data_IF_955473163814
#
_entry.id   IF_955473163814
#
_cell.length_a   1.000
_cell.length_b   1.000
_cell.length_c   1.000
_cell.angle_alpha   90.00
_cell.angle_beta   90.00
_cell.angle_gamma   90.00
#
_symmetry.space_group_name_H-M   'P 1'
#
loop_
_entity.id
_entity.type
_entity.pdbx_description
1 polymer ?
#
# COMPACT_ATOMS: atom_id res chain seq x y z
N UNK A 1 6.00 7.30 -6.76
CA UNK A 1 5.26 5.84 -6.44
C UNK A 1 5.40 5.75 -4.87
N UNK A 2 3.84 5.33 -4.72
CA UNK A 2 3.72 5.09 -3.24
C UNK A 2 1.98 4.61 -2.80
N UNK A 3 2.43 3.79 -2.09
CA UNK A 3 0.82 3.18 -1.35
C UNK A 3 0.22 4.04 -0.64
N UNK A 4 -0.21 4.91 -0.77
CA UNK A 4 -1.38 5.70 -0.19
C UNK A 4 -2.21 5.38 0.91
N UNK A 5 -1.84 5.53 2.29
CA UNK A 5 -2.65 5.16 3.67
C UNK A 5 -2.44 6.42 4.47
N UNK A 6 -3.64 7.17 4.28
CA UNK A 6 -3.80 7.89 5.21
C UNK A 6 -4.62 7.84 6.62
N UNK A 7 -5.45 6.36 6.31
CA UNK A 7 -5.68 5.83 7.34
C UNK A 7 -4.75 4.21 7.64
N UNK A 8 -4.62 3.69 8.89
CA UNK A 8 -3.97 2.35 9.15
C UNK A 8 -5.39 1.35 8.39
N UNK A 9 -6.48 1.20 8.62
CA UNK A 9 -7.78 0.18 8.05
C UNK A 9 -7.05 0.68 6.33
N UNK A 10 -6.82 -0.46 5.60
CA UNK A 10 -7.03 -0.80 3.96
C UNK A 10 -8.47 -0.32 3.29
N UNK A 11 -9.40 -0.14 3.71
CA UNK A 11 -10.60 -0.21 3.09
C UNK A 11 -11.31 1.26 3.59
N UNK A 12 -10.84 1.82 4.24
CA UNK A 12 -10.82 3.00 4.64
C UNK A 12 -10.12 4.20 4.24
N UNK A 13 -8.96 3.69 3.76
CA UNK A 13 -8.11 4.38 3.08
C UNK A 13 -8.58 3.96 1.22
N UNK A 14 -8.68 3.32 0.87
CA UNK A 14 -9.88 2.95 -0.58
C UNK A 14 -11.06 3.78 -0.42
N UNK A 15 -11.13 3.72 0.26
CA UNK A 15 -13.32 4.73 0.60
C UNK A 15 -12.90 5.93 0.20
N UNK A 16 -11.22 6.41 0.89
CA UNK A 16 -10.95 8.02 1.07
C UNK A 16 -10.55 8.37 -0.16
N UNK A 17 -10.01 7.89 -1.25
CA UNK A 17 -9.00 8.30 -2.33
C UNK A 17 -10.11 8.59 -3.50
N UNK A 18 -9.95 9.80 -3.97
CA UNK A 18 -10.43 10.40 -4.97
C UNK A 18 -10.30 8.81 -6.24
N UNK A 19 -11.42 9.03 -7.44
CA UNK A 19 -11.34 7.95 -8.37
C UNK A 19 -9.75 7.98 -9.11
N UNK A 20 -9.26 9.05 -9.58
CA UNK A 20 -7.82 8.92 -10.17
C UNK A 20 -6.85 8.54 -9.46
N UNK A 21 -6.93 8.83 -8.24
CA UNK A 21 -5.75 8.17 -6.99
C UNK A 21 -6.37 6.37 -6.65
N UNK A 22 -7.12 6.10 -6.85
CA UNK A 22 -7.38 5.15 -6.35
C UNK A 22 -7.89 3.81 -7.27
N UNK A 23 -7.84 4.64 -8.85
CA UNK A 23 -7.36 3.95 -10.06
C UNK A 23 -6.17 3.63 -10.38
N UNK A 24 -5.24 4.69 -10.07
CA UNK A 24 -3.68 4.43 -9.64
C UNK A 24 -3.13 3.51 -8.34
N UNK A 25 -3.73 3.69 -7.50
CA UNK A 25 -2.90 2.40 -6.51
C UNK A 25 -3.35 1.20 -6.83
N UNK A 26 -3.84 0.72 -7.81
CA UNK A 26 -4.46 -0.81 -8.17
C UNK A 26 -2.78 -0.86 -8.86
N UNK A 27 -2.84 0.01 -9.49
CA UNK A 27 -1.27 -0.48 -10.50
C UNK A 27 -0.30 -0.49 -9.47
N UNK A 28 0.29 0.63 -9.00
CA UNK A 28 0.97 0.95 -7.96
C UNK A 28 1.74 -0.37 -6.93
N UNK A 29 0.25 -0.49 -6.46
CA UNK A 29 0.39 -1.45 -5.46
C UNK A 29 0.89 -2.92 -6.11
N UNK A 30 0.76 -3.09 -7.51
CA UNK A 30 1.20 -4.31 -8.23
C UNK A 30 2.77 -4.42 -8.63
N UNK A 31 3.60 -2.91 -8.60
CA UNK A 31 5.12 -2.27 -9.07
C UNK A 31 4.66 -2.66 -7.52
N UNK A 32 4.90 -2.29 -6.68
CA UNK A 32 5.61 -2.71 -5.45
C UNK A 32 5.51 -3.56 -5.05
N UNK A 33 4.48 -4.95 -5.04
CA UNK A 33 4.89 -6.05 -5.10
C UNK A 33 5.74 -6.82 -6.00
N UNK A 34 5.92 -6.75 -7.20
CA UNK A 34 7.38 -6.85 -8.11
C UNK A 34 8.14 -6.47 -7.68
N UNK A 35 8.28 -5.28 -6.96
CA UNK A 35 9.36 -4.48 -6.36
C UNK A 35 10.21 -5.65 -5.17
N UNK A 36 9.23 -6.04 -4.65
CA UNK A 36 9.44 -7.49 -3.75
C UNK A 36 9.63 -8.45 -3.71
N UNK A 37 9.66 -9.37 -4.96
CA UNK A 37 8.99 -10.73 -5.38
C UNK A 37 9.55 -10.79 -6.90
N UNK A 38 9.57 -10.00 -7.24
CA UNK A 38 10.35 -10.25 -9.12
C UNK A 38 11.94 -9.75 -9.08
N UNK A 39 13.01 -10.94 -8.73
CA UNK A 39 14.72 -10.49 -9.20
C UNK A 39 14.96 -9.35 -10.03
N UNK A 40 15.55 -8.19 -10.00
CA UNK A 40 15.85 -7.40 -11.09
C UNK A 40 14.99 -6.04 -10.87
N UNK A 41 13.46 -6.38 -10.08
CA UNK A 41 12.88 -5.36 -10.77
C UNK A 41 13.20 -4.30 -10.78
N UNK A 42 12.61 -3.00 -11.58
CA UNK A 42 13.32 -1.89 -11.58
C UNK A 42 13.08 -0.81 -10.12
N UNK A 43 12.25 -1.12 -9.38
CA UNK A 43 11.39 0.21 -8.54
C UNK A 43 12.44 -0.79 -6.60
N UNK A 44 13.01 -2.21 -7.32
CA UNK A 44 13.00 -2.73 -5.75
C UNK A 44 13.71 -2.07 -4.96
N UNK A 45 14.47 -0.95 -5.54
CA UNK A 45 15.22 -0.22 -4.38
C UNK A 45 14.44 1.20 -3.87
N UNK A 46 13.15 1.66 -3.96
CA UNK A 46 12.40 2.37 -3.99
C UNK A 46 11.61 2.41 -2.40
N UNK A 47 11.75 3.45 -1.62
CA UNK A 47 11.64 3.52 -0.14
C UNK A 47 9.69 3.05 -0.15
N UNK A 48 9.21 2.88 -1.05
CA UNK A 48 8.01 2.69 -1.19
C UNK A 48 7.41 0.78 -1.12
N UNK A 49 8.46 0.29 -1.89
CA UNK A 49 8.77 -1.10 -1.93
C UNK A 49 9.65 -1.73 -0.63
N UNK A 50 10.54 -0.84 -0.20
CA UNK A 50 11.80 -1.62 1.08
C UNK A 50 10.57 -1.44 2.15
N UNK A 51 9.73 -0.20 2.27
CA UNK A 51 8.86 -0.60 3.51
C UNK A 51 8.31 -1.69 4.18
N UNK A 52 7.76 -2.59 3.11
CA UNK A 52 6.69 -3.88 2.98
C UNK A 52 7.56 -4.91 3.05
N UNK A 53 8.96 -5.18 2.91
CA UNK A 53 9.73 -5.92 2.62
C UNK A 53 9.71 -7.10 4.18
N UNK A 54 8.99 -8.39 3.63
CA UNK A 54 8.79 -9.35 4.37
C UNK A 54 6.94 -9.48 4.73
N UNK A 55 6.45 -8.39 4.16
CA UNK A 55 5.09 -8.54 4.75
C UNK A 55 4.11 -7.88 3.02
N UNK A 56 4.69 -9.38 2.04
CA UNK A 56 3.94 -9.30 1.16
C UNK A 56 2.07 -9.81 0.76
N UNK A 57 1.91 -10.35 1.78
CA UNK A 57 0.82 -10.48 1.98
C UNK A 57 0.16 -9.68 2.35
N UNK A 58 0.41 -9.02 3.30
CA UNK A 58 -0.10 -7.62 3.77
C UNK A 58 -0.68 -6.77 2.59
N UNK A 59 0.80 -6.52 2.00
CA UNK A 59 0.45 -5.65 0.89
C UNK A 59 -0.38 -6.25 -0.79
N UNK A 60 -0.20 -7.36 -0.61
CA UNK A 60 -1.45 -7.88 -1.56
C UNK A 60 -2.66 -7.57 -0.39
N UNK A 61 -3.06 -7.41 0.42
CA UNK A 61 -4.71 -7.46 1.35
C UNK A 61 -4.58 -5.64 0.64
N UNK A 62 -3.87 -4.68 0.94
CA UNK A 62 -4.26 -3.71 0.96
C UNK A 62 -4.08 -3.40 -0.78
N UNK A 63 -3.92 -3.74 -1.63
CA UNK A 63 -4.16 -4.11 -3.13
C UNK A 63 -5.42 -4.33 -3.31
N UNK A 64 -5.93 -5.57 -2.90
CA UNK A 64 -7.33 -6.30 -3.40
C UNK A 64 -8.35 -5.22 -2.62
N UNK A 65 -7.96 -4.60 -1.27
CA UNK A 65 -9.34 -3.71 -1.14
C UNK A 65 -9.11 -2.66 -1.55
N UNK A 66 -8.10 -2.26 -2.14
CA UNK A 66 -8.44 -0.83 -3.29
C UNK A 66 -8.45 -1.32 -4.77
N UNK A 67 -8.52 -2.42 -5.30
CA UNK A 67 -9.46 -3.00 -6.20
C UNK A 67 -11.04 -3.32 -6.14
N UNK A 68 -11.01 -4.02 -4.72
CA UNK A 68 -12.43 -4.16 -4.65
C UNK A 68 -13.35 -2.92 -4.70
N UNK A 69 -12.88 -1.50 -3.95
CA UNK A 69 -13.55 -0.45 -4.04
C UNK A 69 -13.65 0.25 -5.26
N UNK A 70 -13.07 0.19 -6.28
CA UNK A 70 -12.95 0.28 -7.24
C UNK A 70 -13.82 -0.19 -8.30
N UNK A 71 -14.05 -1.34 -7.91
CA UNK A 71 -15.17 -2.42 -8.29
C UNK A 71 -16.56 -1.94 -8.05
N UNK A 72 -16.50 -1.89 -6.60
CA UNK A 72 -17.58 -1.36 -6.26
C UNK A 72 -18.18 -0.44 -6.70
N UNK A 73 -17.09 0.85 -7.24
CA UNK A 73 -17.76 1.92 -7.81
C UNK A 73 -18.20 1.74 -9.40
N UNK A 74 -18.29 0.47 -9.98
CA UNK A 74 -18.65 -0.05 -11.37
C UNK A 74 -17.55 0.38 -12.42
N UNK A 75 -16.46 0.18 -11.91
CA UNK A 75 -14.72 0.41 -13.00
C UNK A 75 -14.38 -1.70 -12.94
N UNK A 76 -14.30 -1.79 -14.23
CA UNK A 76 -13.46 -2.91 -13.86
C UNK A 76 -12.11 -3.19 -13.61
N UNK A 77 -11.05 -4.04 -13.31
CA UNK A 77 -10.13 -4.02 -12.77
C UNK A 77 -9.51 -5.79 -12.90
N UNK A 78 -8.00 -5.77 -13.38
CA UNK A 78 -7.42 -6.97 -13.75
C UNK A 78 -6.26 -7.32 -12.52
N UNK A 79 -6.09 -6.16 -11.91
CA UNK A 79 -5.18 -6.08 -10.79
C UNK A 79 -5.13 -6.72 -9.85
N UNK A 80 -6.38 -6.96 -9.48
CA UNK A 80 -6.75 -7.87 -8.24
C UNK A 80 -6.32 -9.36 -8.40
N UNK A 81 -6.50 -10.07 -9.65
CA UNK A 81 -6.10 -11.53 -10.01
C UNK A 81 -4.41 -11.78 -10.18
N UNK A 82 -3.92 -10.48 -10.87
CA UNK A 82 -2.36 -10.54 -11.07
C UNK A 82 -1.64 -10.11 -10.07
N UNK A 83 -2.07 -9.36 -8.75
CA UNK A 83 -1.97 -9.80 -7.25
C UNK A 83 -1.70 -10.92 -6.99
N UNK A 84 -2.68 -11.43 -6.58
CA UNK A 84 -2.64 -12.79 -6.01
C UNK A 84 -1.74 -14.12 -7.07
N UNK A 85 -2.03 -13.98 -8.71
CA UNK A 85 -0.93 -14.89 -8.91
C UNK A 85 0.64 -14.79 -9.00
N UNK A 86 1.02 -13.41 -8.59
CA UNK A 86 2.80 -12.84 -8.85
C UNK A 86 2.65 -13.00 -6.93
N UNK A 87 1.88 -13.37 -6.23
CA UNK A 87 2.37 -13.84 -4.71
C UNK A 87 2.38 -14.80 -4.91
N UNK A 88 1.82 -15.61 -5.66
CA UNK A 88 1.31 -17.20 -5.27
C UNK A 88 2.43 -17.84 -5.89
N UNK A 89 2.90 -17.12 -6.88
CA UNK A 89 4.52 -17.46 -8.26
C UNK A 89 5.35 -17.74 -6.75
N UNK A 90 5.86 -16.89 -5.42
CA UNK A 90 7.20 -17.08 -4.83
C UNK A 90 6.45 -17.62 -3.53
N UNK A 91 5.47 -18.38 -3.56
CA UNK A 91 5.17 -19.02 -1.96
C UNK A 91 3.77 -19.64 -1.97
N UNK A 92 4.20 -21.08 -0.82
CA UNK A 92 3.02 -21.74 -1.35
C UNK A 92 1.81 -21.36 -1.27
N UNK A 93 1.10 -21.91 -1.84
CA UNK A 93 -0.21 -21.58 -2.34
C UNK A 93 -1.22 -21.48 -0.90
N UNK A 94 -1.71 -20.37 -0.65
CA UNK A 94 -2.52 -20.28 0.47
C UNK A 94 -3.42 -18.92 0.21
N UNK A 95 -5.04 -18.75 0.40
CA UNK A 95 -6.07 -17.52 1.17
C UNK A 95 -5.18 -16.39 0.87
N UNK A 96 -5.04 -15.52 0.94
CA UNK A 96 -4.69 -13.90 1.28
C UNK A 96 -5.94 -14.09 2.78
N UNK A 97 -5.17 -13.84 3.70
CA UNK A 97 -5.79 -13.04 4.86
C UNK A 97 -6.27 -11.72 5.08
N UNK A 98 -7.37 -11.75 5.47
CA UNK A 98 -7.94 -10.16 5.91
C UNK A 98 -7.11 -9.25 6.50
N UNK A 99 -7.60 -7.91 6.90
CA UNK A 99 -6.58 -7.09 7.91
C UNK A 99 -6.61 -7.69 8.92
N UNK A 100 -7.64 -7.84 9.14
CA UNK A 100 -7.83 -8.00 10.87
C UNK A 100 -7.49 -9.47 11.13
N UNK A 101 -7.67 -10.40 10.11
CA UNK A 101 -6.79 -11.60 10.75
C UNK A 101 -5.26 -11.64 10.21
N UNK A 102 -4.62 -10.77 9.54
CA UNK A 102 -3.33 -10.59 9.59
C UNK A 102 -2.83 -10.04 11.17
N UNK A 103 -3.81 -8.77 11.38
CA UNK A 103 -3.36 -8.26 12.66
C UNK A 103 -3.20 -8.60 13.76
N UNK A 104 -4.16 -10.35 14.14
CA UNK A 104 -4.70 -10.99 14.98
C UNK A 104 -2.56 -11.81 14.92
N UNK A 105 -2.79 -12.05 14.21
CA UNK A 105 -1.52 -12.86 13.85
C UNK A 105 -0.02 -11.87 14.35
N UNK A 106 0.03 -11.13 13.74
CA UNK A 106 1.36 -10.19 14.15
C UNK A 106 1.91 -9.94 12.55
N UNK A 107 0.69 -9.63 11.59
CA UNK A 107 1.54 -10.54 10.34
C UNK A 107 1.37 -8.79 9.55
N UNK A 108 1.36 -7.44 9.98
CA UNK A 108 1.21 -6.13 10.11
C UNK A 108 2.70 -5.72 9.64
N UNK A 109 3.12 -4.65 8.98
CA UNK A 109 3.46 -3.58 9.04
C UNK A 109 3.87 -3.08 10.43
N UNK A 110 5.12 -3.02 11.44
CA UNK A 110 4.99 -2.45 12.50
C UNK A 110 4.75 -0.75 12.98
N UNK A 111 4.79 -0.03 11.44
CA UNK A 111 4.76 1.13 10.86
C UNK A 111 3.22 1.42 10.69
N UNK A 112 2.89 0.37 10.64
CA UNK A 112 1.02 0.89 10.08
C UNK A 112 0.14 0.88 11.01
N UNK A 113 -0.17 2.00 11.95
CA UNK A 113 -0.79 2.74 12.52
C UNK A 113 -0.40 3.91 13.71
N UNK A 114 1.49 3.89 13.09
CA UNK A 114 1.93 5.51 13.48
C UNK A 114 1.16 6.61 12.80
N UNK A 115 1.08 7.64 13.83
CA UNK A 115 0.41 8.53 13.56
C UNK A 115 1.07 9.83 12.44
N UNK A 116 2.16 9.64 13.13
CA UNK A 116 3.12 10.86 11.74
C UNK A 116 3.01 10.18 10.15
N UNK A 117 3.16 9.04 9.93
CA UNK A 117 3.09 7.86 9.37
C UNK A 117 1.79 8.29 8.57
N UNK A 118 0.95 7.73 9.22
CA UNK A 118 -0.53 8.78 7.94
C UNK A 118 -0.84 9.99 8.00
N UNK A 119 -0.33 10.95 8.86
CA UNK A 119 -0.42 11.63 8.70
C UNK A 119 0.28 12.48 7.59
N UNK A 120 1.63 11.93 7.16
CA UNK A 120 2.12 12.28 6.51
C UNK A 120 2.00 12.26 4.78
N UNK A 121 0.66 11.09 4.92
CA UNK A 121 0.12 10.86 3.65
C UNK A 121 -1.62 11.45 3.64
N UNK A 122 -1.83 11.73 4.70
CA UNK A 122 -2.96 13.35 4.31
C UNK A 122 -2.62 14.59 3.98
N UNK A 123 -1.29 14.99 4.80
CA UNK A 123 -0.26 16.00 4.04
C UNK A 123 -0.62 16.27 2.69
N UNK A 124 -0.20 14.58 2.21
CA UNK A 124 0.84 14.70 0.53
C UNK A 124 -0.76 14.55 -0.42
N UNK A 125 -1.87 13.86 0.20
CA UNK A 125 -3.08 14.43 -0.27
C UNK A 125 -3.91 15.60 -0.50
N UNK A 126 -3.81 16.08 0.69
CA UNK A 126 -4.00 17.70 0.44
C UNK A 126 -3.41 18.43 -0.45
N UNK A 127 -2.04 18.34 -0.42
CA UNK A 127 -1.20 19.22 -1.05
C UNK A 127 -1.72 18.68 -2.71
N UNK A 128 -1.67 17.56 -3.16
CA UNK A 128 -2.10 17.33 -4.71
C UNK A 128 -3.36 17.52 -5.02
N UNK A 129 -4.83 17.63 -4.19
CA UNK A 129 -5.82 17.87 -4.46
C UNK A 129 -6.47 18.65 -2.97
N UNK A 130 -6.46 19.96 -3.24
CA UNK A 130 -6.86 20.62 -1.65
C UNK A 130 -8.23 20.70 -1.48
N UNK A 131 -8.75 21.03 -2.78
CA UNK A 131 -10.10 20.73 -3.08
C UNK A 131 -10.81 19.70 -2.56
N UNK A 132 -10.33 18.19 -3.00
CA UNK A 132 -10.90 17.08 -2.55
C UNK A 132 -10.35 16.81 -1.08
N UNK A 133 -9.61 16.79 -0.62
CA UNK A 133 -8.85 16.45 0.85
C UNK A 133 -9.31 17.31 1.85
N UNK A 134 -8.81 18.82 2.09
CA UNK A 134 -9.05 19.67 2.87
C UNK A 134 -9.83 19.51 3.82
N UNK A 135 -11.08 19.66 3.15
CA UNK A 135 -12.72 18.78 4.02
C UNK A 135 -12.10 17.90 4.67
N UNK A 136 -11.74 16.72 4.12
CA UNK A 136 -11.80 15.09 4.37
C UNK A 136 -11.00 15.07 5.74
N UNK A 137 -9.53 16.31 5.29
CA UNK A 137 -8.39 16.35 6.57
C UNK A 137 -8.25 17.40 7.24
N UNK A 138 -9.13 17.62 8.28
CA UNK A 138 -9.31 19.49 8.34
C UNK A 138 -8.30 19.82 8.90
N UNK A 139 -7.73 20.62 9.48
CA UNK A 139 -6.25 21.28 10.06
C UNK A 139 -4.99 20.44 9.93
N UNK A 140 -4.81 19.61 8.09
CA UNK A 140 -3.85 18.54 8.32
C UNK A 140 -3.39 19.52 7.55
N UNK A 141 -1.32 20.12 7.97
CA UNK A 141 -1.05 20.80 6.97
C UNK A 141 -0.40 20.48 5.42
N UNK A 142 -0.24 20.98 4.52
CA UNK A 142 -0.25 20.38 3.21
C UNK A 142 1.24 20.68 2.76
N UNK A 143 2.35 20.53 3.65
CA UNK A 143 3.74 20.42 3.41
C UNK A 143 4.12 19.75 4.52
N UNK A 144 3.84 18.76 5.08
CA UNK A 144 4.45 17.88 5.68
C UNK A 144 5.23 17.05 5.00
N UNK A 145 6.59 16.75 4.85
CA UNK A 145 7.66 15.43 4.07
C UNK A 145 6.93 13.99 4.25
N UNK A 146 6.92 13.24 3.44
CA UNK A 146 6.42 11.69 3.63
C UNK A 146 7.48 11.03 4.45
N UNK A 147 6.76 10.34 5.32
CA UNK A 147 7.63 9.50 6.42
C UNK A 147 8.05 8.34 5.79
N UNK A 148 9.33 8.00 5.52
CA UNK A 148 9.66 6.56 4.68
C UNK A 148 9.98 5.37 5.66
N UNK A 149 8.90 4.47 6.30
CA UNK A 149 9.74 3.60 8.20
C UNK A 149 10.00 2.89 6.92
N UNK A 150 11.17 2.14 7.52
CA UNK A 150 12.20 0.76 7.04
C UNK A 150 10.85 -0.37 7.79
N UNK A 151 10.82 -1.54 6.77
CA UNK A 151 10.77 -2.71 7.20
C UNK A 151 11.32 -3.23 8.57
N UNK A 152 10.79 -4.01 9.38
CA UNK A 152 11.47 -4.59 10.62
C UNK A 152 12.23 -6.21 9.87
N UNK A 153 11.61 -6.40 8.91
CA UNK A 153 11.49 -8.26 8.68
C UNK A 153 12.63 -8.14 7.00
N UNK A 154 13.64 -8.97 6.99
CA UNK A 154 14.27 -9.28 5.59
C UNK A 154 15.16 -8.20 5.98
N UNK A 155 16.55 -8.88 4.80
CA UNK A 155 18.01 -8.27 4.17
C UNK A 155 17.16 -7.88 2.74
N UNK A 156 17.24 -6.30 3.03
CA UNK A 156 16.91 -5.93 1.57
C UNK A 156 17.97 -6.37 0.54
N UNK A 157 17.40 -6.21 -0.59
CA UNK A 157 18.65 -6.85 -1.88
C UNK A 157 19.63 -6.34 -2.08
N UNK A 158 19.63 -5.30 -1.20
CA UNK A 158 21.46 -4.75 -1.21
C UNK A 158 22.16 -5.42 -0.26
N UNK A 159 22.04 -6.55 0.36
CA UNK A 159 23.06 -7.42 1.50
C UNK A 159 23.06 -8.69 0.78
N UNK A 160 22.84 -9.35 -0.16
CA UNK A 160 23.26 -10.19 -0.98
C UNK A 160 24.53 -10.28 -1.93
N UNK A 161 25.50 -9.67 -1.87
CA UNK A 161 26.66 -9.07 -2.40
C UNK A 161 27.62 -10.18 -1.51
#
# INVERSE_FOLDING_TARGET
MQTFLPYPDFRRTALSLDRRRLGKQRVEALQVLRGLVVPGYGWRRHPAVKMWLGYEEALVRYGLEICRVWREQGHQDTCAATLVADLAATRPHAPIRDQSHLAAEGELPPWLGDDPFHESHRSALVRKDPTTYASLFPGVPDDLPYVWPASDRGIGPDREA
#
